data_IF_705708772117
#
_entry.id   IF_705708772117
#
_cell.length_a   1.000
_cell.length_b   1.000
_cell.length_c   1.000
_cell.angle_alpha   90.00
_cell.angle_beta   90.00
_cell.angle_gamma   90.00
#
_symmetry.space_group_name_H-M   'P 1'
#
loop_
_entity.id
_entity.type
_entity.pdbx_description
1 polymer ?
#
# COMPACT_ATOMS: atom_id res chain seq x y z
N UNK A 1 -13.57 -18.99 11.68
CA UNK A 1 -13.58 -17.70 10.74
C UNK A 1 -11.78 -18.38 10.39
N UNK A 2 -11.78 -17.19 9.41
CA UNK A 2 -10.51 -17.67 9.00
C UNK A 2 -9.21 -17.10 9.56
N UNK A 3 -8.33 -17.41 8.96
CA UNK A 3 -7.13 -16.76 10.11
C UNK A 3 -6.92 -15.25 9.45
N UNK A 4 -7.13 -15.49 8.42
CA UNK A 4 -6.93 -13.66 7.51
C UNK A 4 -7.82 -12.76 7.73
N UNK A 5 -9.20 -13.57 8.41
CA UNK A 5 -9.84 -12.45 9.53
C UNK A 5 -9.92 -12.28 10.67
N UNK A 6 -8.76 -13.29 11.32
CA UNK A 6 -8.26 -12.92 12.82
C UNK A 6 -7.66 -11.85 13.05
N UNK A 7 -6.61 -11.92 11.59
CA UNK A 7 -5.59 -10.95 11.25
C UNK A 7 -5.88 -9.67 11.40
N UNK A 8 -7.03 -9.43 10.58
CA UNK A 8 -7.71 -8.09 10.25
C UNK A 8 -7.85 -7.84 11.45
N UNK A 9 -8.52 -8.48 12.60
CA UNK A 9 -8.80 -7.83 13.23
C UNK A 9 -7.88 -7.30 14.38
N UNK A 10 -6.70 -7.50 14.26
CA UNK A 10 -5.35 -7.27 14.96
C UNK A 10 -4.54 -6.23 14.06
N UNK A 11 -5.05 -6.19 12.95
CA UNK A 11 -4.70 -4.58 12.20
C UNK A 11 -4.99 -3.08 12.72
N UNK A 12 -4.06 -2.36 12.73
CA UNK A 12 -4.44 -1.11 12.96
C UNK A 12 -5.42 -0.86 11.57
N UNK A 13 -6.49 0.09 11.62
CA UNK A 13 -7.81 0.32 10.89
C UNK A 13 -7.14 1.63 9.57
N UNK A 14 -5.80 2.08 9.94
CA UNK A 14 -5.37 3.31 8.86
C UNK A 14 -6.53 4.35 8.11
N UNK A 15 -7.44 4.49 8.99
CA UNK A 15 -8.33 5.60 8.81
C UNK A 15 -8.01 6.61 7.93
N UNK A 16 -6.91 7.47 8.71
CA UNK A 16 -6.45 8.33 8.25
C UNK A 16 -5.68 8.07 6.63
N UNK A 17 -5.47 7.42 6.47
CA UNK A 17 -5.22 7.06 5.13
C UNK A 17 -5.64 7.00 3.78
N UNK A 18 -5.76 7.37 2.47
CA UNK A 18 -6.56 7.71 1.32
C UNK A 18 -6.07 6.71 0.80
N UNK A 19 -4.83 6.48 0.22
CA UNK A 19 -4.26 5.50 -0.16
C UNK A 19 -2.64 5.63 -0.50
N UNK A 20 -2.17 3.97 -0.48
CA UNK A 20 -0.79 4.00 -0.39
C UNK A 20 -0.01 3.78 -1.91
N UNK A 21 1.15 4.59 -2.08
CA UNK A 21 1.49 4.52 -3.59
C UNK A 21 2.58 3.64 -3.61
N UNK A 22 3.19 2.81 -4.14
CA UNK A 22 4.23 1.72 -4.10
C UNK A 22 5.24 1.68 -5.10
N UNK A 23 6.60 1.90 -4.95
CA UNK A 23 7.36 2.35 -5.78
C UNK A 23 8.25 1.08 -5.64
N UNK A 24 9.23 1.00 -6.90
CA UNK A 24 9.79 0.28 -6.64
C UNK A 24 11.59 0.93 -6.20
N UNK A 25 13.02 0.46 -6.24
CA UNK A 25 14.00 0.65 -5.97
C UNK A 25 14.70 1.88 -7.12
N UNK A 26 13.90 1.66 -8.38
CA UNK A 26 13.90 3.14 -9.71
C UNK A 26 12.75 4.12 -9.53
N UNK A 27 12.13 4.08 -8.70
CA UNK A 27 10.73 4.80 -8.17
C UNK A 27 9.90 4.59 -9.54
N UNK A 28 9.90 3.73 -9.77
CA UNK A 28 8.49 3.47 -11.13
C UNK A 28 7.71 3.41 -10.15
N UNK A 29 6.36 3.16 -10.16
CA UNK A 29 5.35 2.92 -9.12
C UNK A 29 4.65 1.67 -9.83
N UNK A 30 4.38 1.06 -8.88
CA UNK A 30 4.48 -0.81 -9.12
C UNK A 30 2.35 -0.83 -8.58
N UNK A 31 2.12 -0.14 -7.70
CA UNK A 31 0.40 -0.35 -7.15
C UNK A 31 0.16 1.19 -6.81
N UNK A 32 -0.99 0.99 -6.72
CA UNK A 32 -1.78 2.24 -6.02
C UNK A 32 -2.74 1.23 -4.54
N UNK A 33 -2.91 1.40 -3.30
CA UNK A 33 -3.69 0.44 -2.82
C UNK A 33 -4.85 1.73 -2.27
N UNK A 34 -5.82 1.57 -2.61
CA UNK A 34 -6.99 2.56 -2.30
C UNK A 34 -7.41 2.28 -1.05
N UNK A 35 -7.90 2.98 -0.05
CA UNK A 35 -8.98 2.80 1.11
C UNK A 35 -10.18 2.90 0.76
N UNK A 36 -10.68 1.55 0.05
CA UNK A 36 -12.14 1.19 0.61
C UNK A 36 -13.05 0.61 1.20
N UNK A 37 -13.81 1.10 1.74
CA UNK A 37 -14.61 0.68 3.15
C UNK A 37 -14.79 -1.08 3.05
N UNK A 38 -14.56 -2.04 3.43
CA UNK A 38 -15.23 -3.08 3.24
C UNK A 38 -13.87 -3.75 2.36
N UNK A 39 -13.20 -2.86 1.64
CA UNK A 39 -12.09 -3.64 0.82
C UNK A 39 -10.54 -2.98 1.17
N UNK A 40 -10.06 -2.83 2.24
CA UNK A 40 -8.77 -1.93 2.42
C UNK A 40 -8.03 -3.47 3.42
N UNK A 41 -8.13 -4.45 2.74
CA UNK A 41 -7.65 -5.63 3.93
C UNK A 41 -6.14 -5.43 3.36
N UNK A 42 -5.68 -5.00 1.97
CA UNK A 42 -4.46 -5.11 1.39
C UNK A 42 -3.73 -3.81 1.93
N UNK A 43 -4.20 -2.44 2.00
CA UNK A 43 -3.82 -1.54 2.61
C UNK A 43 -3.63 -1.26 3.76
N UNK A 44 -4.42 -2.09 4.61
CA UNK A 44 -3.74 -2.25 6.39
C UNK A 44 -2.74 -3.23 6.32
N UNK A 45 -2.74 -4.47 5.27
CA UNK A 45 -1.59 -5.01 5.67
C UNK A 45 -0.19 -4.19 5.24
N UNK A 46 -0.38 -3.54 4.13
CA UNK A 46 0.91 -2.82 3.83
C UNK A 46 1.07 -1.50 4.68
N UNK A 47 0.11 -0.90 5.03
CA UNK A 47 1.00 0.24 6.24
C UNK A 47 1.26 -0.62 6.94
N UNK A 48 0.78 -1.34 7.80
CA UNK A 48 1.48 -1.59 8.88
C UNK A 48 2.79 -2.49 8.62
N UNK A 49 3.33 -3.31 7.61
CA UNK A 49 4.88 -3.61 7.40
C UNK A 49 5.67 -2.68 7.05
N UNK A 50 4.89 -1.48 6.09
CA UNK A 50 6.31 -0.27 5.92
C UNK A 50 6.39 0.71 6.95
N UNK A 51 5.61 0.44 8.09
CA UNK A 51 5.72 1.46 9.08
C UNK A 51 6.05 3.14 9.16
N UNK A 52 6.67 3.40 10.24
CA UNK A 52 7.08 5.00 9.91
C UNK A 52 7.79 5.05 8.94
N UNK A 53 8.91 4.43 8.39
CA UNK A 53 10.03 4.59 7.20
C UNK A 53 9.27 4.61 6.12
N UNK A 54 8.09 4.10 5.75
CA UNK A 54 7.50 3.82 4.42
C UNK A 54 8.51 2.98 3.45
N UNK A 55 9.08 1.62 3.85
CA UNK A 55 10.33 0.84 3.30
C UNK A 55 9.18 -0.65 3.76
N UNK A 56 9.49 -1.49 2.63
CA UNK A 56 9.47 -2.62 2.51
C UNK A 56 10.13 -3.44 2.22
N UNK A 57 11.11 -4.10 3.01
CA UNK A 57 12.47 -5.19 2.82
C UNK A 57 11.93 -6.59 2.34
N UNK A 58 12.71 -7.53 2.34
CA UNK A 58 12.49 -8.74 2.19
C UNK A 58 11.90 -9.31 3.94
N UNK A 59 12.30 -8.63 4.98
CA UNK A 59 11.74 -9.62 6.32
C UNK A 59 10.45 -9.19 6.35
N UNK A 60 10.31 -7.46 6.07
CA UNK A 60 9.12 -6.76 6.07
C UNK A 60 8.08 -7.49 5.34
N UNK A 61 7.77 -7.48 4.05
CA UNK A 61 7.54 -8.94 2.98
C UNK A 61 7.27 -10.05 3.51
N UNK A 62 8.03 -10.53 4.50
CA UNK A 62 7.19 -11.90 4.87
C UNK A 62 6.53 -11.79 5.92
N UNK A 63 6.40 -11.06 6.74
CA UNK A 63 5.56 -10.12 7.81
C UNK A 63 4.40 -9.90 7.06
N UNK A 64 4.23 -9.85 6.12
CA UNK A 64 3.12 -9.35 5.18
C UNK A 64 2.14 -10.30 4.85
N UNK A 65 3.05 -11.18 4.27
CA UNK A 65 2.73 -12.61 4.00
C UNK A 65 1.56 -13.43 4.93
N UNK A 66 2.33 -13.40 6.40
CA UNK A 66 2.10 -14.05 7.54
C UNK A 66 0.25 -13.34 8.27
N UNK A 67 0.59 -12.06 7.48
CA UNK A 67 -0.65 -11.71 7.70
C UNK A 67 -2.05 -11.64 6.72
N UNK A 68 -1.60 -12.09 5.69
CA UNK A 68 -2.79 -12.38 4.49
C UNK A 68 -2.83 -13.93 4.70
N UNK A 69 -2.39 -14.84 5.76
CA UNK A 69 -2.55 -16.08 6.09
C UNK A 69 -2.98 -17.25 5.00
N UNK A 70 -3.95 -17.38 4.89
CA UNK A 70 -4.37 -18.58 4.05
C UNK A 70 -4.77 -18.33 1.99
N UNK A 71 -4.65 -16.31 1.99
CA UNK A 71 -4.98 -16.03 0.81
C UNK A 71 -3.19 -16.41 0.19
N UNK A 72 -1.97 -16.47 0.49
CA UNK A 72 -0.86 -16.54 0.50
C UNK A 72 -1.06 -17.99 -0.75
N UNK A 73 -1.14 -19.10 0.13
CA UNK A 73 -2.11 -20.34 -1.00
C UNK A 73 -2.47 -20.29 -1.90
N UNK A 74 -3.74 -19.34 -2.04
CA UNK A 74 -4.59 -19.12 -3.00
C UNK A 74 -3.58 -18.43 -4.34
N UNK A 75 -2.82 -17.29 -3.68
CA UNK A 75 -1.94 -16.49 -4.68
C UNK A 75 -1.72 -18.05 -5.84
N UNK A 76 -0.37 -18.79 -4.22
CA UNK A 76 0.25 -19.76 -5.52
C UNK A 76 -0.45 -20.42 -6.72
N UNK A 77 -1.64 -20.77 -6.19
CA UNK A 77 -2.49 -21.47 -7.10
C UNK A 77 -3.23 -20.80 -8.40
N UNK A 78 -3.21 -19.46 -8.10
CA UNK A 78 -3.78 -18.66 -9.08
C UNK A 78 -3.15 -17.50 -9.42
N UNK A 79 -1.82 -17.76 -10.15
CA UNK A 79 -0.78 -16.83 -10.79
C UNK A 79 -1.80 -15.33 -11.20
N UNK A 80 -1.51 -14.54 -10.71
CA UNK A 80 -1.99 -13.31 -11.54
C UNK A 80 -3.56 -12.77 -10.77
N UNK A 81 -4.45 -13.57 -9.86
CA UNK A 81 -5.01 -12.87 -9.46
C UNK A 81 -4.88 -11.88 -8.04
N UNK A 82 -3.72 -12.47 -7.25
CA UNK A 82 -3.52 -11.24 -6.03
C UNK A 82 -2.10 -10.58 -6.42
N UNK A 83 -2.30 -9.77 -7.59
CA UNK A 83 -1.29 -9.38 -7.65
C UNK A 83 -0.35 -8.28 -6.83
N UNK A 84 -1.14 -7.80 -5.53
CA UNK A 84 -0.49 -7.15 -4.33
C UNK A 84 0.40 -8.31 -3.42
N UNK A 85 -0.46 -9.65 -2.92
CA UNK A 85 0.46 -10.70 -2.46
C UNK A 85 1.87 -10.78 -3.66
N UNK A 86 1.24 -11.26 -4.86
CA UNK A 86 2.79 -11.67 -5.52
C UNK A 86 3.66 -10.49 -5.37
N UNK A 87 3.84 -9.52 -5.22
CA UNK A 87 4.79 -8.14 -4.80
C UNK A 87 5.21 -8.48 -3.80
N UNK A 88 4.84 -9.23 -3.19
CA UNK A 88 5.32 -9.43 -1.36
C UNK A 88 5.84 -10.67 -1.47
N UNK A 89 5.50 -11.70 -2.38
CA UNK A 89 6.11 -13.07 -2.40
C UNK A 89 7.16 -13.33 -3.40
N UNK A 90 7.42 -12.29 -3.99
CA UNK A 90 9.00 -11.86 -5.09
C UNK A 90 9.74 -11.35 -4.69
N UNK A 91 9.69 -9.91 -3.40
CA UNK A 91 10.46 -9.66 -3.27
C UNK A 91 11.77 -10.45 -2.81
N UNK A 92 12.51 -10.47 -3.32
CA UNK A 92 14.13 -10.89 -2.60
C UNK A 92 14.84 -10.01 -1.89
N UNK A 93 15.28 -10.68 -0.83
CA UNK A 93 16.81 -9.98 0.02
C UNK A 93 17.97 -9.26 -0.34
N UNK A 94 17.86 -8.24 -0.72
CA UNK A 94 18.05 -7.02 -0.65
C UNK A 94 17.41 -6.07 -1.89
N UNK A 95 16.10 -6.49 -1.92
CA UNK A 95 15.32 -5.63 -2.78
C UNK A 95 14.35 -5.01 -1.72
N UNK A 96 14.20 -3.83 -1.87
CA UNK A 96 12.46 -2.74 -1.22
C UNK A 96 11.76 -2.52 -1.88
N UNK A 97 10.46 -2.23 -1.62
CA UNK A 97 9.72 -1.44 -2.10
C UNK A 97 9.52 0.23 -1.57
N UNK A 98 9.38 1.27 -1.78
CA UNK A 98 9.44 2.51 -1.25
C UNK A 98 7.63 2.69 -0.90
N UNK A 99 7.26 2.98 0.38
CA UNK A 99 5.65 3.28 0.17
C UNK A 99 5.50 4.45 0.50
N UNK A 100 3.89 5.29 -0.04
CA UNK A 100 4.18 6.47 0.38
C UNK A 100 2.59 6.82 0.46
N UNK A 101 2.12 6.86 1.75
CA UNK A 101 1.19 7.08 2.01
C UNK A 101 0.37 8.58 2.48
N UNK A 102 -0.80 8.81 1.82
CA UNK A 102 -1.62 9.79 1.27
C UNK A 102 -2.64 9.84 2.17
N UNK A 103 -2.75 11.07 3.32
CA UNK A 103 -3.56 11.07 4.30
C UNK A 103 -4.24 11.98 4.03
N UNK A 104 -5.08 12.18 4.46
CA UNK A 104 -6.60 13.00 4.72
C UNK A 104 -5.63 14.44 4.12
N UNK A 105 -5.24 14.90 5.54
CA UNK A 105 -4.52 16.04 5.50
C UNK A 105 -3.89 16.12 4.54
N UNK A 106 -2.82 15.36 3.81
CA UNK A 106 -2.19 15.91 2.76
C UNK A 106 -2.64 15.59 1.43
N UNK A 107 -3.76 15.22 1.33
CA UNK A 107 -4.82 15.22 0.36
C UNK A 107 -5.44 16.27 -0.28
N UNK A 108 -5.78 16.88 1.11
CA UNK A 108 -6.12 18.51 1.38
C UNK A 108 -5.28 19.50 1.07
N UNK A 109 -4.47 18.91 1.13
CA UNK A 109 -2.64 19.96 0.84
C UNK A 109 -2.45 19.87 -0.49
N UNK A 110 -2.40 18.66 -1.23
CA UNK A 110 -1.98 18.36 -2.54
C UNK A 110 -3.07 19.23 -3.76
N UNK A 111 -4.62 19.23 -3.25
CA UNK A 111 -5.69 19.60 -3.72
C UNK A 111 -5.64 21.42 -3.90
N UNK A 112 -5.49 21.85 -3.03
CA UNK A 112 -4.89 23.42 -2.26
C UNK A 112 -3.38 23.50 -3.32
N UNK A 113 -2.82 22.94 -3.38
CA UNK A 113 -1.57 23.31 -4.32
C UNK A 113 -1.78 22.64 -6.01
N UNK A 114 -2.80 21.99 -6.02
CA UNK A 114 -3.26 22.14 -7.97
C UNK A 114 -4.34 23.18 -8.24
N UNK A 115 -4.78 23.93 -7.37
CA UNK A 115 -5.71 24.98 -7.63
C UNK A 115 -5.29 26.27 -7.71
N UNK A 116 -3.81 26.43 -6.91
CA UNK A 116 -3.32 27.24 -7.04
C UNK A 116 -2.50 27.41 -8.17
N UNK A 117 -1.65 26.28 -8.40
CA UNK A 117 -1.17 26.11 -9.60
C UNK A 117 -1.61 26.31 -11.39
N UNK A 118 -2.77 25.87 -11.19
CA UNK A 118 -4.17 26.19 -12.19
C UNK A 118 -4.33 28.01 -12.74
N UNK A 119 -4.47 28.48 -11.08
CA UNK A 119 -4.69 29.81 -11.20
C UNK A 119 -3.08 30.55 -12.22
N UNK A 120 -2.41 29.91 -11.32
CA UNK A 120 -1.44 31.13 -11.62
C UNK A 120 -0.75 30.47 -12.82
N UNK A 121 -0.92 29.16 -13.57
CA UNK A 121 -0.99 29.19 -15.52
C UNK A 121 -1.79 29.71 -15.61
N UNK A 122 -2.80 29.51 -15.77
CA UNK A 122 -3.90 30.25 -16.40
C UNK A 122 -3.57 32.26 -16.12
N UNK A 123 -3.16 32.85 -14.93
CA UNK A 123 -2.48 33.61 -15.29
C UNK A 123 -1.32 34.10 -15.99
N UNK A 124 -0.45 33.16 -16.13
CA UNK A 124 1.52 33.17 -17.05
C UNK A 124 0.80 32.92 -18.66
N UNK A 125 -0.72 32.21 -19.07
CA UNK A 125 -1.24 32.38 -20.05
C UNK A 125 -1.63 33.28 -20.50
#
# INVERSE_FOLDING_TARGET
>A
MSQFEENLKQLPKAEEVVLLRLFNEKDQLLSLIPNVAGKNAALRVFNKIAGERGLIDSDSAKEGLQWFGEYVSKAEVHPGRHKKLELLMNLKPGQNFRVEKITSDHKNLLQNIRDRKASAEETEA
#
